data_IF_172113191886
#
_entry.id   IF_172113191886
#
_cell.length_a   1.000
_cell.length_b   1.000
_cell.length_c   1.000
_cell.angle_alpha   90.00
_cell.angle_beta   90.00
_cell.angle_gamma   90.00
#
_symmetry.space_group_name_H-M   'P 1'
#
loop_
_entity.id
_entity.type
_entity.pdbx_description
1 polymer ?
#
# COMPACT_ATOMS: atom_id res chain seq x y z
N UNK A 1 31.14 19.39 -32.68
CA UNK A 1 29.92 18.56 -33.13
C UNK A 1 29.78 17.61 -32.57
N UNK A 2 28.46 18.01 -32.24
CA UNK A 2 27.06 17.27 -31.40
C UNK A 2 26.98 16.15 -31.91
N UNK A 3 26.13 14.86 -31.82
CA UNK A 3 26.01 13.55 -32.63
C UNK A 3 24.52 14.13 -32.66
N UNK A 4 23.25 13.68 -33.60
CA UNK A 4 22.11 13.99 -33.32
C UNK A 4 21.47 13.26 -31.94
N UNK A 5 20.04 13.35 -31.67
CA UNK A 5 19.37 12.69 -30.82
C UNK A 5 18.85 11.26 -31.50
N UNK A 6 18.96 10.06 -31.20
CA UNK A 6 18.55 9.02 -31.03
C UNK A 6 16.54 8.85 -30.73
N UNK A 7 16.08 8.83 -31.76
CA UNK A 7 14.57 8.14 -31.65
C UNK A 7 13.97 7.15 -31.09
N UNK A 8 13.45 6.79 -29.80
CA UNK A 8 13.36 5.92 -29.65
C UNK A 8 11.85 5.25 -29.57
N UNK A 9 11.14 5.00 -30.62
CA UNK A 9 9.97 4.15 -30.61
C UNK A 9 9.81 3.54 -29.55
N UNK A 10 8.71 3.68 -28.16
CA UNK A 10 8.10 3.10 -27.37
C UNK A 10 7.07 2.73 -28.16
N UNK A 11 7.01 1.02 -28.40
CA UNK A 11 6.06 -0.13 -28.81
C UNK A 11 5.08 0.18 -27.12
N UNK A 12 4.09 0.20 -27.87
CA UNK A 12 3.13 0.05 -26.66
C UNK A 12 2.68 -1.63 -26.53
N UNK A 13 3.09 -2.61 -26.02
CA UNK A 13 2.36 -3.40 -25.54
C UNK A 13 1.61 -3.75 -25.28
N UNK A 14 0.40 -3.88 -25.59
CA UNK A 14 -0.88 -4.49 -24.64
C UNK A 14 -1.44 -5.73 -24.30
N UNK A 15 -1.26 -5.84 -22.87
CA UNK A 15 -1.19 -7.37 -22.38
C UNK A 15 -2.65 -7.05 -22.40
N UNK A 16 -3.01 -8.79 -23.11
CA UNK A 16 -4.20 -9.26 -23.25
C UNK A 16 -4.47 -10.20 -21.86
N UNK A 17 -5.57 -9.90 -21.25
CA UNK A 17 -5.33 -10.59 -19.89
C UNK A 17 -5.74 -12.07 -20.24
N UNK A 18 -5.25 -13.36 -20.02
CA UNK A 18 -5.62 -14.60 -20.62
C UNK A 18 -5.78 -15.59 -18.53
N UNK A 19 -7.43 -15.62 -18.90
CA UNK A 19 -7.63 -16.35 -17.89
C UNK A 19 -7.07 -18.07 -18.75
N UNK A 20 -6.15 -18.98 -17.65
CA UNK A 20 -5.72 -19.95 -17.77
C UNK A 20 -6.72 -21.33 -17.30
N UNK A 21 -7.53 -21.88 -18.09
CA UNK A 21 -8.94 -22.94 -18.01
C UNK A 21 -7.98 -23.84 -18.47
N UNK A 22 -7.23 -24.95 -17.70
CA UNK A 22 -6.84 -26.21 -17.81
C UNK A 22 -8.46 -27.40 -18.47
N UNK A 23 -7.91 -27.41 -19.72
CA UNK A 23 -8.94 -28.66 -20.54
C UNK A 23 -8.80 -29.50 -20.11
N UNK A 24 -8.55 -30.58 -18.98
CA UNK A 24 -8.48 -32.13 -18.89
C UNK A 24 -9.73 -32.66 -19.45
N UNK A 25 -9.91 -34.03 -20.63
CA UNK A 25 -11.16 -34.41 -20.96
C UNK A 25 -11.13 -35.88 -20.62
N UNK A 26 -11.39 -36.06 -19.96
CA UNK A 26 -12.54 -37.37 -20.39
C UNK A 26 -13.95 -37.84 -19.22
N UNK A 27 -14.71 -38.77 -19.67
CA UNK A 27 -15.93 -39.34 -20.06
C UNK A 27 -16.73 -39.49 -18.77
N UNK A 28 -18.22 -38.99 -19.34
CA UNK A 28 -19.75 -39.43 -18.79
C UNK A 28 -19.89 -39.77 -17.11
N UNK A 29 -20.96 -39.28 -16.69
CA UNK A 29 -22.02 -39.87 -16.12
C UNK A 29 -22.23 -38.65 -15.29
N UNK A 30 -23.98 -38.88 -14.85
CA UNK A 30 -25.07 -37.59 -14.78
C UNK A 30 -25.21 -38.66 -13.56
N UNK A 31 -25.24 -37.74 -12.32
CA UNK A 31 -26.72 -37.77 -11.85
C UNK A 31 -26.63 -36.52 -10.74
N UNK A 32 -27.58 -36.39 -10.59
CA UNK A 32 -28.07 -34.72 -9.85
C UNK A 32 -28.11 -34.16 -8.71
N UNK A 33 -27.80 -32.87 -8.89
CA UNK A 33 -28.16 -32.49 -7.08
C UNK A 33 -27.03 -32.32 -5.93
N UNK A 34 -26.11 -30.97 -6.31
CA UNK A 34 -25.81 -29.99 -5.73
C UNK A 34 -25.42 -28.75 -5.58
N UNK A 35 -26.32 -27.61 -5.89
CA UNK A 35 -25.59 -26.87 -6.54
C UNK A 35 -25.03 -26.38 -5.12
N UNK A 36 -24.06 -26.87 -5.16
CA UNK A 36 -22.73 -25.92 -4.89
C UNK A 36 -22.31 -24.61 -5.27
N UNK A 37 -22.67 -23.60 -4.25
CA UNK A 37 -22.85 -22.11 -4.30
C UNK A 37 -21.48 -22.17 -4.22
N UNK A 38 -20.45 -22.43 -4.84
CA UNK A 38 -18.76 -22.20 -5.17
C UNK A 38 -19.11 -20.56 -4.73
N UNK A 39 -18.49 -20.68 -3.67
CA UNK A 39 -18.58 -18.92 -2.62
C UNK A 39 -17.25 -18.53 -3.42
N UNK A 40 -17.23 -17.38 -4.49
CA UNK A 40 -16.22 -17.43 -4.96
C UNK A 40 -15.37 -16.38 -3.89
N UNK A 41 -13.66 -16.91 -3.63
CA UNK A 41 -13.15 -16.32 -2.90
C UNK A 41 -13.17 -14.74 -2.99
N UNK A 42 -13.50 -14.37 -1.74
CA UNK A 42 -13.89 -12.41 -1.49
C UNK A 42 -12.91 -11.93 -1.98
N UNK A 43 -12.86 -11.53 -2.80
CA UNK A 43 -12.15 -10.72 -4.05
C UNK A 43 -11.22 -9.34 -2.97
N UNK A 44 -10.12 -9.51 -3.26
CA UNK A 44 -9.72 -8.04 -3.03
C UNK A 44 -9.63 -6.77 -3.62
N UNK A 45 -10.15 -5.28 -3.38
CA UNK A 45 -10.54 -4.53 -4.44
C UNK A 45 -8.86 -3.71 -4.04
N UNK A 46 -8.02 -3.71 -5.06
CA UNK A 46 -6.80 -2.73 -4.68
C UNK A 46 -7.11 -1.17 -5.24
N UNK A 47 -7.04 0.01 -5.16
CA UNK A 47 -7.08 1.39 -5.14
C UNK A 47 -5.42 1.94 -5.31
N UNK A 48 -4.79 2.69 -6.37
CA UNK A 48 -3.90 3.08 -6.55
C UNK A 48 -3.54 4.69 -6.91
N UNK A 49 -3.55 5.11 -5.77
CA UNK A 49 -3.39 6.36 -5.21
C UNK A 49 -2.21 7.33 -6.07
N UNK A 50 -1.89 6.19 -6.56
CA UNK A 50 -0.37 7.06 -7.49
C UNK A 50 0.78 6.93 -6.55
N UNK A 51 2.62 7.23 -6.50
CA UNK A 51 3.74 6.82 -5.77
C UNK A 51 3.65 5.02 -5.00
N UNK A 52 3.89 5.33 -3.95
CA UNK A 52 3.90 4.24 -3.35
C UNK A 52 2.90 3.45 -2.55
N UNK A 53 2.04 4.53 -2.67
CA UNK A 53 0.37 4.39 -1.88
C UNK A 53 -0.06 3.24 -2.45
N UNK A 54 -0.81 2.66 -1.41
CA UNK A 54 -2.67 1.64 -1.86
C UNK A 54 -3.53 2.05 -0.86
N UNK A 55 -4.43 1.85 -1.39
CA UNK A 55 -5.76 1.80 -0.20
C UNK A 55 -6.46 0.01 -0.45
N UNK A 56 -6.14 -0.97 0.08
CA UNK A 56 -6.31 -2.24 0.49
C UNK A 56 -8.08 -2.51 1.03
N UNK A 57 -8.86 -3.13 0.21
CA UNK A 57 -9.93 -3.44 0.34
C UNK A 57 -10.20 -4.50 0.50
N UNK A 58 -10.25 -5.17 1.38
CA UNK A 58 -10.39 -6.59 1.84
C UNK A 58 -11.65 -7.05 2.18
N UNK A 59 -12.02 -8.50 2.11
CA UNK A 59 -13.42 -8.99 2.40
C UNK A 59 -13.56 -8.71 3.56
N UNK A 60 -15.50 -8.65 3.88
CA UNK A 60 -15.70 -8.24 4.88
C UNK A 60 -15.22 -6.71 5.02
N UNK A 61 -14.86 -5.67 4.16
CA UNK A 61 -15.18 -4.23 3.65
C UNK A 61 -13.91 -3.70 4.88
N UNK A 62 -13.63 -4.28 5.41
CA UNK A 62 -11.50 -3.94 6.18
C UNK A 62 -11.03 -3.30 5.12
N UNK A 63 -10.47 -2.04 5.54
CA UNK A 63 -9.84 -1.31 4.58
C UNK A 63 -8.16 -0.60 5.20
N UNK A 64 -7.30 -0.85 4.30
CA UNK A 64 -6.27 -1.00 4.87
C UNK A 64 -5.68 0.54 4.19
N UNK A 65 -4.91 1.14 4.44
CA UNK A 65 -4.20 2.65 3.98
C UNK A 65 -2.72 2.22 3.70
N UNK A 66 -2.07 2.23 2.85
CA UNK A 66 -0.59 1.48 3.12
C UNK A 66 -0.31 2.70 2.04
N UNK A 67 1.23 3.45 3.11
CA UNK A 67 1.80 4.27 2.44
C UNK A 67 1.15 5.53 2.19
N UNK A 68 0.77 6.33 2.56
CA UNK A 68 -0.40 7.38 1.84
C UNK A 68 0.53 9.07 1.64
N UNK A 69 1.08 8.72 0.00
CA UNK A 69 0.92 10.31 -0.11
C UNK A 69 -0.59 11.28 -0.70
N UNK A 70 -0.76 11.47 0.45
CA UNK A 70 -2.40 12.22 -0.56
C UNK A 70 -2.34 13.94 -0.02
N UNK A 71 -1.13 14.39 0.83
CA UNK A 71 -1.51 15.74 0.68
C UNK A 71 -0.46 16.35 0.53
N UNK A 72 -0.09 17.81 -0.85
CA UNK A 72 1.08 18.30 -0.82
C UNK A 72 1.59 16.91 -2.31
N UNK A 73 2.93 17.89 -2.54
CA UNK A 73 4.21 16.98 -3.70
C UNK A 73 4.72 16.27 -2.65
N UNK A 74 5.34 15.24 -3.11
CA UNK A 74 6.87 14.52 -2.44
C UNK A 74 8.07 15.29 -2.82
N UNK A 75 8.66 15.57 -1.54
CA UNK A 75 9.51 17.02 -1.86
C UNK A 75 10.93 16.23 -0.76
N UNK A 76 10.65 15.54 -0.31
CA UNK A 76 11.76 14.71 0.72
C UNK A 76 12.11 16.00 1.79
N UNK A 77 11.36 17.50 1.98
CA UNK A 77 11.83 18.22 2.76
C UNK A 77 13.15 19.25 2.45
N UNK A 78 13.15 19.24 0.91
CA UNK A 78 13.71 20.03 -0.35
C UNK A 78 13.38 20.48 -1.28
N UNK A 79 12.28 20.91 -1.58
CA UNK A 79 11.21 21.29 -2.79
C UNK A 79 12.53 21.68 -3.80
N UNK A 80 13.56 22.33 -3.19
CA UNK A 80 14.10 22.82 -4.21
C UNK A 80 14.99 22.24 -5.28
N UNK A 81 15.61 20.87 -4.54
CA UNK A 81 16.03 19.57 -5.26
C UNK A 81 15.47 18.73 -5.76
N UNK A 82 13.86 18.41 -5.50
CA UNK A 82 13.08 17.49 -5.90
C UNK A 82 11.79 18.08 -5.44
N UNK A 83 10.19 17.88 -6.63
CA UNK A 83 9.30 18.25 -6.35
C UNK A 83 8.75 17.55 -7.19
N UNK A 84 8.34 16.26 -6.66
CA UNK A 84 6.96 15.46 -7.72
C UNK A 84 5.57 15.47 -7.22
N UNK A 85 4.59 16.06 -8.21
CA UNK A 85 3.77 15.99 -7.65
C UNK A 85 2.72 14.47 -8.70
N UNK A 86 1.39 14.31 -8.31
CA UNK A 86 0.43 13.79 -9.18
C UNK A 86 0.32 13.94 -10.39
N UNK A 87 0.42 12.61 -11.42
CA UNK A 87 -0.01 12.88 -12.63
C UNK A 87 -1.14 13.00 -13.07
N UNK A 88 -2.36 12.34 -12.58
CA UNK A 88 -3.72 12.36 -13.27
C UNK A 88 -4.74 12.33 -11.79
N UNK A 89 -3.97 12.04 -10.33
CA UNK A 89 -4.79 12.75 -9.15
C UNK A 89 -5.00 14.25 -8.62
N UNK A 90 -6.05 14.71 -8.25
CA UNK A 90 -6.20 16.22 -7.58
C UNK A 90 -4.91 16.34 -6.56
N UNK A 91 -3.83 17.50 -6.61
CA UNK A 91 -2.98 17.91 -5.63
C UNK A 91 -3.46 17.76 -4.35
N UNK A 92 -4.74 18.29 -3.81
CA UNK A 92 -5.11 18.03 -2.48
C UNK A 92 -6.98 16.93 -3.07
N UNK A 93 -6.89 15.95 -2.49
CA UNK A 93 -7.56 15.11 -2.60
C UNK A 93 -8.28 15.44 -1.40
N UNK A 94 -9.73 15.08 -0.78
CA UNK A 94 -10.45 15.39 0.30
C UNK A 94 -10.03 14.44 1.16
N UNK A 95 -9.25 14.58 2.07
CA UNK A 95 -8.17 12.99 2.69
C UNK A 95 -9.61 12.92 3.42
N UNK A 96 -10.69 13.63 4.02
CA UNK A 96 -11.90 13.13 4.63
C UNK A 96 -12.51 11.96 4.29
N UNK A 97 -12.61 11.97 2.72
CA UNK A 97 -13.75 11.20 1.71
C UNK A 97 -12.95 9.71 1.93
N UNK A 98 -11.91 10.09 1.77
CA UNK A 98 -11.00 8.55 1.52
C UNK A 98 -10.88 8.19 3.10
N UNK A 99 -10.84 8.76 3.42
CA UNK A 99 -10.22 8.65 5.40
C UNK A 99 -11.60 8.05 6.15
N UNK A 100 -13.27 8.22 5.85
CA UNK A 100 -14.24 7.84 6.36
C UNK A 100 -14.37 6.46 6.77
N UNK A 101 -13.90 5.92 6.02
CA UNK A 101 -13.60 4.07 6.10
C UNK A 101 -12.60 3.67 5.97
N UNK A 102 -11.20 3.81 5.89
CA UNK A 102 -10.09 3.27 6.81
C UNK A 102 -9.87 2.90 8.07
N UNK A 103 -9.41 1.34 8.00
CA UNK A 103 -9.47 0.74 9.42
C UNK A 103 -8.07 0.60 9.72
N UNK A 104 -6.89 0.84 9.02
CA UNK A 104 -6.05 -0.02 9.29
C UNK A 104 -4.78 1.61 8.60
N UNK A 105 -3.91 1.91 9.49
CA UNK A 105 -2.81 2.34 8.44
C UNK A 105 -1.59 1.80 8.30
N UNK A 106 -0.93 1.43 7.65
CA UNK A 106 0.52 0.41 7.43
C UNK A 106 1.68 1.55 6.55
N UNK A 107 2.65 1.57 7.72
CA UNK A 107 3.74 1.71 6.96
C UNK A 107 5.03 1.04 6.82
N UNK A 108 5.76 1.09 5.61
CA UNK A 108 6.47 -0.09 5.14
C UNK A 108 7.87 0.40 5.26
N UNK A 109 8.04 1.65 5.11
CA UNK A 109 9.53 2.20 5.06
C UNK A 109 9.42 3.46 6.07
N UNK A 110 10.63 4.04 6.52
CA UNK A 110 10.76 5.59 6.69
C UNK A 110 10.91 6.36 6.20
N UNK A 111 11.41 6.28 4.73
CA UNK A 111 11.89 7.05 3.59
C UNK A 111 10.58 7.67 3.35
N UNK A 112 10.72 9.06 2.71
CA UNK A 112 9.62 10.03 2.65
C UNK A 112 8.61 9.97 1.67
N UNK A 113 9.20 8.96 0.76
CA UNK A 113 8.12 8.65 -0.06
C UNK A 113 7.12 7.30 -0.08
N UNK A 114 7.12 6.79 1.56
CA UNK A 114 6.24 6.13 1.62
C UNK A 114 5.93 6.64 3.60
N UNK A 115 6.53 7.12 4.14
CA UNK A 115 6.30 7.78 5.32
C UNK A 115 5.99 9.49 5.28
N UNK A 116 5.40 9.19 4.30
CA UNK A 116 5.46 10.80 3.96
C UNK A 116 4.24 11.95 5.09
N UNK A 117 5.36 13.00 5.85
CA UNK A 117 5.05 13.64 7.14
C UNK A 117 3.83 14.75 7.03
N UNK A 118 3.85 15.12 5.69
CA UNK A 118 2.80 16.33 5.57
C UNK A 118 1.22 15.51 5.50
N UNK A 119 1.27 13.98 4.86
CA UNK A 119 0.43 13.54 5.20
C UNK A 119 -0.45 12.85 6.27
N UNK A 120 0.74 12.18 6.55
CA UNK A 120 0.50 11.52 8.04
C UNK A 120 0.57 13.03 9.43
N UNK A 121 0.36 13.88 9.11
CA UNK A 121 0.45 15.20 9.94
C UNK A 121 -1.06 15.46 9.70
N UNK A 122 -1.42 15.33 8.59
CA UNK A 122 -2.81 15.34 8.31
C UNK A 122 -3.83 14.28 9.02
N UNK A 123 -3.43 12.81 9.12
CA UNK A 123 -4.17 12.03 9.19
C UNK A 123 -4.01 11.85 10.96
N UNK A 124 -3.17 12.03 11.54
CA UNK A 124 -3.33 11.92 13.10
C UNK A 124 -3.92 12.99 13.30
N UNK A 125 -3.98 14.51 12.77
CA UNK A 125 -4.73 15.34 13.63
C UNK A 125 -6.09 14.92 13.11
N UNK A 126 -6.86 14.46 12.00
CA UNK A 126 -8.05 13.82 11.60
C UNK A 126 -8.61 12.70 12.39
N UNK A 127 -7.65 11.61 12.56
CA UNK A 127 -8.27 10.47 13.26
C UNK A 127 -6.90 9.90 13.94
N UNK A 128 -6.71 10.97 14.98
CA UNK A 128 -5.60 10.40 16.29
C UNK A 128 -5.79 8.37 16.78
N UNK A 129 -7.09 8.26 16.99
CA UNK A 129 -7.18 7.00 16.85
C UNK A 129 -6.95 5.67 15.77
N UNK A 130 -6.86 6.20 15.02
CA UNK A 130 -6.31 5.23 13.62
C UNK A 130 -5.70 3.97 13.72
N UNK A 131 -5.91 2.77 13.85
CA UNK A 131 -4.46 1.78 14.60
C UNK A 131 -3.34 2.42 13.65
N UNK A 132 -2.12 2.27 13.58
CA UNK A 132 -1.03 2.18 12.91
C UNK A 132 -0.38 1.22 12.91
N UNK A 133 0.76 0.52 12.19
CA UNK A 133 1.66 -0.64 11.90
C UNK A 133 2.79 0.03 11.43
N UNK A 134 3.98 -0.60 11.69
CA UNK A 134 4.95 0.19 11.02
C UNK A 134 6.00 -0.31 11.25
N UNK A 135 7.38 -0.03 10.37
CA UNK A 135 8.55 -0.48 10.54
C UNK A 135 9.12 0.44 11.68
N UNK A 136 9.99 -0.06 12.75
CA UNK A 136 10.55 0.52 13.85
C UNK A 136 11.30 1.59 13.26
N UNK A 137 11.80 1.84 12.21
CA UNK A 137 12.37 2.88 11.40
C UNK A 137 12.03 3.76 11.19
N UNK A 138 10.24 3.96 10.72
CA UNK A 138 9.49 5.30 10.72
C UNK A 138 9.44 6.09 12.32
N UNK A 139 9.74 5.06 13.43
CA UNK A 139 9.13 5.51 14.60
C UNK A 139 9.22 7.01 14.98
N UNK A 140 10.90 7.65 14.67
CA UNK A 140 11.30 8.79 14.60
C UNK A 140 10.29 10.02 14.33
N UNK A 141 9.44 9.52 13.27
CA UNK A 141 8.40 10.62 12.68
C UNK A 141 7.32 10.00 13.13
N UNK A 142 6.67 9.11 13.46
CA UNK A 142 5.63 8.89 13.95
C UNK A 142 5.48 9.42 15.25
N UNK A 143 6.52 8.93 16.02
CA UNK A 143 6.27 9.57 17.37
C UNK A 143 6.37 10.72 18.03
N UNK A 144 6.43 11.36 17.26
CA UNK A 144 6.47 12.86 17.33
C UNK A 144 4.74 13.66 16.30
N UNK A 145 3.88 12.55 15.92
CA UNK A 145 2.78 12.92 15.58
C UNK A 145 1.32 12.49 16.87
N UNK A 146 0.65 13.02 16.31
CA UNK A 146 -0.56 12.52 18.18
C UNK A 146 -1.58 11.11 17.47
N UNK A 147 -0.71 10.35 16.76
CA UNK A 147 -1.42 8.55 16.76
C UNK A 147 -1.27 8.32 17.87
N UNK A 148 -2.73 7.65 18.73
CA UNK A 148 -2.56 7.32 19.75
C UNK A 148 -2.17 5.90 19.73
N UNK A 149 -2.48 4.84 18.91
CA UNK A 149 -2.10 3.51 18.92
C UNK A 149 -1.52 3.43 17.71
N UNK A 150 0.19 3.38 18.01
CA UNK A 150 1.05 2.88 17.11
C UNK A 150 1.80 1.29 17.28
N UNK A 151 1.67 0.10 16.63
CA UNK A 151 2.38 -0.86 16.60
C UNK A 151 3.77 -0.42 15.69
N UNK A 152 4.58 -1.15 16.57
CA UNK A 152 5.80 -1.47 15.90
C UNK A 152 6.52 -2.64 15.25
N UNK A 153 6.62 -3.03 14.59
CA UNK A 153 6.81 -4.56 14.22
C UNK A 153 8.81 -4.92 13.49
N UNK A 154 8.97 -5.81 14.53
CA UNK A 154 10.42 -6.05 13.46
C UNK A 154 9.98 -7.24 12.91
N UNK A 155 10.82 -7.92 11.75
CA UNK A 155 10.35 -9.10 10.62
C UNK A 155 10.58 -10.22 11.83
N UNK A 156 9.52 -11.17 11.43
CA UNK A 156 9.00 -12.14 11.96
C UNK A 156 7.72 -11.59 13.04
N UNK A 157 7.71 -10.68 13.59
CA UNK A 157 6.65 -10.43 14.77
C UNK A 157 5.03 -10.16 14.11
N UNK A 158 4.31 -10.24 14.52
CA UNK A 158 2.84 -10.07 14.28
C UNK A 158 2.08 -9.54 15.62
N UNK A 159 0.82 -8.87 14.91
CA UNK A 159 0.17 -7.93 15.57
C UNK A 159 -1.55 -8.62 15.51
N UNK A 160 -2.61 -8.28 16.10
CA UNK A 160 -3.68 -8.35 15.65
C UNK A 160 -4.42 -6.91 15.62
N UNK A 161 -4.30 -6.70 14.83
CA UNK A 161 -5.21 -5.03 13.96
C UNK A 161 -6.43 -4.70 13.77
N UNK A 162 -7.51 -5.13 14.82
CA UNK A 162 -8.65 -4.75 15.00
C UNK A 162 -9.31 -5.95 14.74
N UNK A 163 -9.48 -6.03 13.09
CA UNK A 163 -10.21 -7.31 12.77
C UNK A 163 -9.59 -8.21 11.79
N UNK A 164 -8.08 -7.71 11.28
CA UNK A 164 -7.06 -8.52 11.00
C UNK A 164 -5.96 -9.15 11.83
N UNK A 165 -4.85 -9.82 11.29
CA UNK A 165 -3.88 -9.86 11.69
C UNK A 165 -2.57 -9.74 11.08
N UNK A 166 -1.98 -9.17 11.23
CA UNK A 166 -0.49 -8.49 10.14
C UNK A 166 0.64 -8.83 10.87
N UNK A 167 1.28 -9.43 10.04
CA UNK A 167 2.57 -9.89 9.95
C UNK A 167 3.88 -9.29 9.50
N UNK A 168 4.97 -8.55 9.62
CA UNK A 168 5.99 -7.80 8.95
C UNK A 168 6.84 -8.83 8.54
N UNK A 169 7.14 -8.94 7.73
CA UNK A 169 8.34 -9.60 6.96
C UNK A 169 9.94 -8.97 6.73
N UNK A 170 10.98 -9.12 6.05
CA UNK A 170 12.09 -8.46 5.93
C UNK A 170 12.07 -7.95 4.18
N UNK A 171 12.47 -6.54 4.36
CA UNK A 171 12.20 -6.11 3.20
C UNK A 171 13.82 -5.46 3.10
N UNK A 172 14.59 -4.90 2.23
CA UNK A 172 15.31 -4.25 1.67
C UNK A 172 16.27 -3.14 3.12
N UNK A 173 17.29 -3.28 3.49
CA UNK A 173 18.48 -1.94 4.60
C UNK A 173 18.35 -1.37 3.09
N UNK A 174 17.21 -0.01 3.68
CA UNK A 174 17.76 1.09 2.18
C UNK A 174 18.48 2.23 3.60
N UNK A 175 19.78 2.25 3.40
CA UNK A 175 21.11 2.75 4.65
C UNK A 175 22.12 2.16 4.52
N UNK A 176 22.93 2.54 5.34
CA UNK A 176 24.08 2.07 6.07
C UNK A 176 23.74 0.22 6.38
N UNK A 177 24.42 -0.41 6.20
CA UNK A 177 24.92 -1.53 6.21
C UNK A 177 24.17 -2.48 7.81
N UNK A 178 24.37 -1.21 8.71
CA UNK A 178 24.05 -1.52 9.84
C UNK A 178 22.89 -1.14 10.10
N UNK A 179 22.02 -0.23 9.50
CA UNK A 179 20.22 0.30 10.26
C UNK A 179 19.58 -1.11 9.56
N UNK A 180 18.51 -1.31 9.77
CA UNK A 180 17.13 -1.95 10.46
C UNK A 180 17.05 -2.30 9.08
N UNK A 181 16.59 -3.62 8.30
CA UNK A 181 15.96 -3.71 6.89
C UNK A 181 14.44 -2.80 7.14
N UNK A 182 13.77 -2.56 6.20
CA UNK A 182 12.69 -2.15 6.19
C UNK A 182 11.60 -3.42 6.46
N UNK A 183 10.27 -3.01 6.31
CA UNK A 183 8.65 -4.05 6.28
C UNK A 183 8.26 -4.54 4.79
N UNK A 184 7.92 -5.95 4.82
CA UNK A 184 7.20 -6.02 3.68
C UNK A 184 6.00 -6.71 5.16
N UNK A 185 4.88 -6.55 4.51
CA UNK A 185 3.46 -7.10 5.38
C UNK A 185 2.71 -8.04 4.77
N UNK A 186 2.32 -8.94 5.74
CA UNK A 186 0.89 -10.18 5.08
C UNK A 186 0.03 -9.55 5.84
N UNK A 187 -0.94 -9.16 5.47
CA UNK A 187 -2.30 -9.47 5.99
C UNK A 187 -3.71 -9.86 6.19
N UNK A 188 -3.55 -10.83 6.90
CA UNK A 188 -5.17 -12.07 7.01
C UNK A 188 -6.01 -11.93 7.91
#
# INVERSE_FOLDING_TARGET
PRPPPVIVHHATTRIRSSSITSSDSSSTTTPATATTSTTSPAAVKLTYPEFNGWLWELPGGFRVLVDPILIGNLDFGIPWLFDAAKKTLPKSQPVAGLLAGVDLLLITQSLDDHCHLRTLTQLAAIRPGLPVVATPNARPILSALPFTHVTYLEPGQSTAAAAVTVLATASPVLGPPWQRPENGYIVT
#
